data_IF_381758789082
#
_entry.id   IF_381758789082
#
_cell.length_a   1.000
_cell.length_b   1.000
_cell.length_c   1.000
_cell.angle_alpha   90.00
_cell.angle_beta   90.00
_cell.angle_gamma   90.00
#
_symmetry.space_group_name_H-M   'P 1'
#
loop_
_entity.id
_entity.type
_entity.pdbx_description
1 polymer ?
#
# COMPACT_ATOMS: atom_id res chain seq x y z
N UNK A 1 54.03 5.64 28.79
CA UNK A 1 53.42 5.03 28.54
C UNK A 1 51.70 4.98 28.64
N UNK A 2 51.44 5.19 29.84
CA UNK A 2 49.85 4.78 30.17
C UNK A 2 48.97 5.79 29.62
N UNK A 3 49.42 7.17 29.82
CA UNK A 3 48.77 7.87 29.61
C UNK A 3 48.41 8.30 27.93
N UNK A 4 49.38 7.41 26.92
CA UNK A 4 49.38 7.37 25.39
C UNK A 4 48.54 6.15 25.16
N UNK A 5 48.13 5.22 26.14
CA UNK A 5 47.30 4.06 25.78
C UNK A 5 46.23 4.19 26.33
N UNK A 6 45.37 5.33 27.14
CA UNK A 6 44.18 6.07 27.25
C UNK A 6 43.73 6.75 25.96
N UNK A 7 44.57 7.39 25.47
CA UNK A 7 44.28 8.84 24.33
C UNK A 7 43.96 8.04 23.11
N UNK A 8 44.69 6.71 22.91
CA UNK A 8 44.13 6.06 21.82
C UNK A 8 43.35 4.85 21.58
N UNK A 9 42.80 5.08 23.11
CA UNK A 9 41.83 4.05 23.16
C UNK A 9 40.48 4.81 23.31
N UNK A 10 40.32 6.61 23.57
CA UNK A 10 39.21 7.15 23.06
C UNK A 10 38.97 7.28 21.98
N UNK A 11 40.01 7.55 20.90
CA UNK A 11 39.59 7.75 19.26
C UNK A 11 38.73 6.53 18.69
N UNK A 12 38.77 5.69 19.33
CA UNK A 12 38.06 4.37 18.45
C UNK A 12 37.01 4.23 18.72
N UNK A 13 35.68 5.21 19.68
CA UNK A 13 34.53 5.03 20.09
C UNK A 13 33.76 5.81 19.41
N UNK A 14 34.09 6.60 18.60
CA UNK A 14 33.50 7.76 17.80
C UNK A 14 33.09 7.18 16.33
N UNK A 15 33.60 5.78 15.93
CA UNK A 15 33.07 5.78 14.26
C UNK A 15 32.09 4.71 14.21
N UNK A 16 30.71 5.12 15.13
CA UNK A 16 29.95 4.46 14.86
C UNK A 16 28.37 4.82 14.81
N UNK A 17 28.53 5.59 13.83
CA UNK A 17 27.09 6.33 12.94
C UNK A 17 27.16 6.45 11.50
N UNK A 18 27.17 5.41 10.97
CA UNK A 18 27.45 5.44 9.37
C UNK A 18 25.73 5.26 8.99
N UNK A 19 25.01 6.08 8.80
CA UNK A 19 23.98 6.21 7.79
C UNK A 19 22.77 4.96 7.61
N UNK A 20 21.77 5.40 8.26
CA UNK A 20 20.48 4.88 7.53
C UNK A 20 19.67 5.77 6.98
N UNK A 21 20.26 6.56 6.20
CA UNK A 21 19.80 7.71 5.74
C UNK A 21 19.75 7.25 4.13
N UNK A 22 20.37 6.53 3.63
CA UNK A 22 20.55 6.33 2.33
C UNK A 22 19.06 5.48 2.11
N UNK A 23 18.70 4.41 2.86
CA UNK A 23 17.46 3.88 2.81
C UNK A 23 16.13 4.34 3.02
N UNK A 24 16.11 5.44 3.46
CA UNK A 24 15.08 6.87 4.09
C UNK A 24 14.83 7.67 2.66
N UNK A 25 16.16 8.14 1.66
CA UNK A 25 15.84 8.56 0.47
C UNK A 25 16.00 8.24 -0.53
N UNK A 26 16.44 7.13 -0.71
CA UNK A 26 16.43 6.64 -1.75
C UNK A 26 14.75 5.72 -2.73
N UNK A 27 14.07 6.21 -1.83
CA UNK A 27 12.53 6.29 -2.49
C UNK A 27 12.22 7.24 -3.74
N UNK A 28 11.81 6.92 -4.63
CA UNK A 28 11.45 7.99 -5.97
C UNK A 28 10.40 8.98 -5.36
N UNK A 29 9.59 8.69 -4.41
CA UNK A 29 8.97 9.76 -3.83
C UNK A 29 9.14 9.46 -2.34
N UNK A 30 8.29 10.66 -1.74
CA UNK A 30 8.01 10.91 -0.23
C UNK A 30 6.95 9.88 0.31
N UNK A 31 6.99 9.59 1.29
CA UNK A 31 6.04 8.18 2.07
C UNK A 31 4.36 9.63 1.71
N UNK A 32 4.92 10.85 2.17
CA UNK A 32 2.83 11.54 1.61
C UNK A 32 3.14 11.24 0.06
N UNK A 33 3.65 11.16 -0.91
CA UNK A 33 3.30 11.42 -2.13
C UNK A 33 2.61 9.74 -2.76
N UNK A 34 3.51 8.99 -1.89
CA UNK A 34 3.31 7.66 -1.76
C UNK A 34 1.67 7.02 -1.46
N UNK A 35 1.63 7.71 -0.17
CA UNK A 35 0.23 7.73 0.61
C UNK A 35 -0.88 8.21 -0.38
N UNK A 36 -0.75 9.55 -1.00
CA UNK A 36 -1.81 9.91 -1.77
C UNK A 36 -1.86 9.28 -3.14
N UNK A 37 -1.37 8.90 -3.67
CA UNK A 37 -1.75 7.89 -5.00
C UNK A 37 -2.22 6.06 -4.44
N UNK A 38 -1.65 6.07 -3.63
CA UNK A 38 -2.35 4.86 -2.70
C UNK A 38 -3.93 4.80 -1.63
N UNK A 39 -4.49 6.25 -2.40
CA UNK A 39 -5.50 6.06 -1.46
C UNK A 39 -6.73 7.13 -2.40
N UNK A 40 -7.50 6.43 -2.35
CA UNK A 40 -8.78 7.23 -2.93
C UNK A 40 -10.42 7.45 -2.34
N UNK A 41 -11.17 8.25 -2.66
CA UNK A 41 -12.38 8.32 -1.83
C UNK A 41 -13.19 7.94 -2.62
N UNK A 42 -14.57 7.21 -2.52
CA UNK A 42 -15.66 7.13 -3.11
C UNK A 42 -17.17 7.56 -2.65
N UNK A 43 -17.56 7.93 -3.11
CA UNK A 43 -19.14 8.62 -2.49
C UNK A 43 -20.41 7.36 -2.31
N UNK A 44 -20.06 6.35 -1.49
CA UNK A 44 -20.93 5.77 -1.26
C UNK A 44 -20.44 5.33 0.31
N UNK A 45 -21.53 4.78 0.92
CA UNK A 45 -21.67 4.17 1.76
C UNK A 45 -22.00 2.82 2.08
N UNK A 46 -22.33 1.90 1.23
CA UNK A 46 -22.73 0.89 0.79
C UNK A 46 -20.96 -0.02 0.67
N UNK A 47 -20.63 -0.19 1.98
CA UNK A 47 -19.03 -1.14 2.34
C UNK A 47 -19.00 -2.11 1.56
N UNK A 48 -20.12 -3.12 1.60
CA UNK A 48 -19.88 -4.32 0.91
C UNK A 48 -20.32 -4.20 -0.68
N UNK A 49 -20.70 -3.49 -0.95
CA UNK A 49 -20.71 -3.14 -2.66
C UNK A 49 -18.87 -3.22 -3.12
N UNK A 50 -18.68 -2.08 -1.78
CA UNK A 50 -17.19 -1.70 -2.35
C UNK A 50 -15.90 -2.46 -2.11
N UNK A 51 -16.23 -3.49 -1.11
CA UNK A 51 -15.23 -4.84 -0.68
C UNK A 51 -15.85 -6.01 -2.34
N UNK A 52 -16.65 -5.87 -2.48
CA UNK A 52 -16.96 -6.78 -3.97
C UNK A 52 -16.54 -6.40 -4.88
N UNK A 53 -16.43 -5.09 -5.22
CA UNK A 53 -15.64 -4.73 -6.25
C UNK A 53 -14.41 -4.41 -6.45
N UNK A 54 -13.92 -4.16 -5.04
CA UNK A 54 -12.43 -4.45 -4.79
C UNK A 54 -11.60 -5.82 -5.04
N UNK A 55 -13.06 -6.85 -4.35
CA UNK A 55 -12.40 -8.32 -5.01
C UNK A 55 -12.29 -8.81 -6.78
N UNK A 56 -13.62 -8.24 -7.20
CA UNK A 56 -13.76 -8.20 -8.88
C UNK A 56 -12.63 -7.73 -9.02
N UNK A 57 -12.19 -6.06 -9.00
CA UNK A 57 -11.41 -5.62 -9.74
C UNK A 57 -9.91 -6.54 -9.62
N UNK A 58 -9.71 -7.05 -8.24
CA UNK A 58 -8.35 -7.98 -7.82
C UNK A 58 -7.81 -8.85 -9.10
N UNK A 59 -9.37 -9.53 -9.03
CA UNK A 59 -9.30 -10.79 -10.00
C UNK A 59 -9.29 -10.75 -11.45
N UNK A 60 -9.70 -9.38 -12.04
CA UNK A 60 -10.38 -9.27 -13.29
C UNK A 60 -8.38 -8.68 -13.37
N UNK A 61 -7.47 -8.09 -12.57
CA UNK A 61 -6.06 -7.57 -12.63
C UNK A 61 -5.00 -9.23 -12.71
N UNK A 62 -5.66 -9.96 -12.29
CA UNK A 62 -4.59 -11.08 -12.09
C UNK A 62 -3.95 -11.49 -11.09
N UNK A 63 -4.96 -10.92 -9.40
CA UNK A 63 -4.74 -11.49 -8.42
C UNK A 63 -5.14 -12.91 -7.84
N UNK A 64 -4.83 -13.67 -7.54
CA UNK A 64 -6.03 -14.74 -6.45
C UNK A 64 -6.06 -14.32 -5.24
N UNK A 65 -7.17 -13.97 -4.92
CA UNK A 65 -7.53 -13.39 -3.43
C UNK A 65 -7.43 -14.10 -2.41
N UNK A 66 -6.10 -14.33 -1.45
CA UNK A 66 -5.40 -14.86 -0.52
C UNK A 66 -6.57 -14.89 0.82
N UNK A 67 -7.45 -13.80 1.19
CA UNK A 67 -7.76 -13.37 2.04
C UNK A 67 -9.18 -11.90 1.73
N UNK A 68 -10.00 -12.14 2.36
CA UNK A 68 -11.23 -11.29 2.39
C UNK A 68 -12.08 -11.38 3.55
N UNK A 69 -11.88 -9.98 4.31
CA UNK A 69 -12.15 -9.65 5.99
C UNK A 69 -13.23 -8.53 5.59
N UNK A 70 -14.17 -9.40 6.07
CA UNK A 70 -15.84 -8.04 5.66
C UNK A 70 -15.82 -7.03 6.76
N UNK A 71 -15.60 -7.96 8.04
CA UNK A 71 -15.78 -6.86 9.43
C UNK A 71 -14.46 -5.80 9.57
N UNK A 72 -13.14 -6.26 9.10
CA UNK A 72 -12.27 -5.72 9.11
C UNK A 72 -11.87 -4.39 8.06
N UNK A 73 -12.87 -5.02 6.58
CA UNK A 73 -13.07 -3.78 5.43
C UNK A 73 -11.29 -4.48 4.73
N UNK A 74 -10.83 -5.80 4.83
CA UNK A 74 -9.57 -5.51 4.28
C UNK A 74 -9.85 -6.84 2.90
N UNK A 75 -9.08 -6.88 1.99
CA UNK A 75 -8.84 -8.22 0.99
C UNK A 75 -7.77 -7.99 0.56
N UNK A 76 -6.62 -8.65 0.67
CA UNK A 76 -5.26 -9.52 0.15
C UNK A 76 -5.55 -10.59 -1.49
N UNK A 77 -4.33 -10.35 -1.82
CA UNK A 77 -4.53 -11.11 -3.16
C UNK A 77 -3.01 -11.17 -3.80
N UNK A 78 -2.50 -12.49 -4.00
CA UNK A 78 -1.33 -12.60 -4.58
C UNK A 78 -1.22 -12.67 -6.72
N UNK A 79 -0.62 -11.87 -6.91
CA UNK A 79 -0.25 -11.88 -8.24
C UNK A 79 -0.39 -12.91 -8.98
N UNK A 80 -0.73 -13.73 -10.09
CA UNK A 80 -0.45 -15.03 -10.61
C UNK A 80 0.59 -14.51 -11.47
N UNK A 81 1.13 -13.53 -11.70
CA UNK A 81 2.25 -13.33 -12.78
C UNK A 81 3.78 -13.10 -12.11
N UNK A 82 3.89 -12.41 -11.07
CA UNK A 82 5.02 -11.73 -10.65
C UNK A 82 4.84 -11.70 -9.11
N UNK A 83 4.36 -12.32 -8.50
CA UNK A 83 3.95 -12.86 -7.18
C UNK A 83 3.71 -11.49 -6.09
N UNK A 84 3.74 -10.52 -6.72
CA UNK A 84 3.54 -9.37 -6.17
C UNK A 84 2.20 -9.49 -5.14
N UNK A 85 2.25 -9.06 -4.02
CA UNK A 85 1.13 -8.85 -2.49
C UNK A 85 0.23 -7.26 -2.89
N UNK A 86 -0.93 -7.41 -3.16
CA UNK A 86 -1.62 -6.49 -2.74
C UNK A 86 -2.68 -6.11 -2.02
N UNK A 87 -2.44 -5.77 -1.33
CA UNK A 87 -3.34 -5.20 0.21
C UNK A 87 -4.25 -4.32 -0.22
N UNK A 88 -5.68 -4.28 0.27
CA UNK A 88 -6.80 -3.27 -0.09
C UNK A 88 -7.47 -3.11 1.06
N UNK A 89 -7.80 -2.20 1.87
CA UNK A 89 -8.57 -1.88 3.20
C UNK A 89 -9.68 -0.86 2.83
N UNK A 90 -10.75 -0.70 2.96
CA UNK A 90 -12.05 0.00 2.71
C UNK A 90 -12.19 0.53 4.24
N UNK A 91 -12.86 1.81 4.56
CA UNK A 91 -13.19 2.10 5.71
C UNK A 91 -14.00 3.27 4.77
N UNK A 92 -15.16 3.20 6.08
CA UNK A 92 -15.72 4.83 6.22
C UNK A 92 -15.11 5.61 6.85
N UNK A 93 -15.78 6.59 6.07
CA UNK A 93 -15.13 8.59 6.03
C UNK A 93 -16.11 9.47 5.91
N UNK A 94 -17.03 9.57 7.21
CA UNK A 94 -17.76 10.51 7.07
C UNK A 94 -19.26 9.81 6.78
N UNK A 95 -20.48 10.00 6.70
CA UNK A 95 -21.47 9.62 6.43
C UNK A 95 -21.69 8.85 5.18
N UNK A 96 -21.02 9.43 3.94
CA UNK A 96 -21.46 8.97 2.96
C UNK A 96 -20.18 8.75 1.92
N UNK A 97 -19.02 8.59 2.53
CA UNK A 97 -17.72 7.99 1.98
C UNK A 97 -17.29 7.10 2.27
N UNK A 98 -16.43 6.32 0.97
CA UNK A 98 -15.87 5.26 1.77
C UNK A 98 -14.21 5.26 1.38
N UNK A 99 -12.96 5.84 1.96
CA UNK A 99 -11.77 5.36 1.62
C UNK A 99 -11.33 4.06 1.71
N UNK A 100 -10.49 4.05 -0.43
CA UNK A 100 -9.84 2.63 0.12
C UNK A 100 -8.34 3.06 -0.54
N UNK A 101 -7.71 2.46 0.81
CA UNK A 101 -6.19 2.53 0.33
C UNK A 101 -5.75 1.02 -0.22
N UNK A 102 -5.03 1.22 -1.35
CA UNK A 102 -4.20 0.10 -2.09
C UNK A 102 -2.57 -0.14 -1.59
N UNK A 103 -1.72 -1.02 -1.21
CA UNK A 103 -0.73 -1.42 -0.92
C UNK A 103 -0.14 -2.60 -1.70
N UNK A 104 0.92 -2.77 -2.62
CA UNK A 104 1.14 -2.97 -3.16
C UNK A 104 2.92 -3.43 -2.65
N UNK A 105 3.28 -4.82 -2.92
CA UNK A 105 4.80 -5.38 -2.47
C UNK A 105 5.09 -6.13 -3.44
N UNK A 106 6.70 -6.34 -3.88
CA UNK A 106 6.97 -7.27 -4.68
C UNK A 106 8.05 -7.69 -3.55
N UNK A 107 7.96 -8.61 -3.75
CA UNK A 107 8.75 -9.68 -2.54
C UNK A 107 9.12 -8.83 -1.08
N UNK A 108 9.89 -8.39 -0.77
CA UNK A 108 9.76 -7.34 0.32
C UNK A 108 9.85 -5.62 0.55
N UNK A 109 9.83 -5.32 -0.72
CA UNK A 109 9.73 -3.91 -1.62
C UNK A 109 7.91 -3.32 -1.50
N UNK A 110 8.02 -2.26 -0.98
CA UNK A 110 6.72 -1.48 -1.49
C UNK A 110 6.92 -1.30 -2.77
N UNK A 111 5.77 -1.07 -3.95
CA UNK A 111 5.83 -0.73 -4.94
C UNK A 111 5.16 0.46 -4.86
N UNK A 112 6.04 1.53 -5.36
CA UNK A 112 5.92 3.39 -5.56
C UNK A 112 5.61 3.89 -6.76
N UNK A 113 5.11 2.66 -7.99
CA UNK A 113 4.81 3.33 -9.02
C UNK A 113 3.72 3.89 -9.11
N UNK A 114 3.24 4.95 -9.27
CA UNK A 114 2.21 6.10 -9.43
C UNK A 114 1.11 5.29 -10.28
N UNK A 115 1.94 4.31 -11.31
CA UNK A 115 0.56 4.13 -12.76
C UNK A 115 0.41 2.98 -12.12
N UNK A 116 1.21 2.26 -11.67
CA UNK A 116 0.05 0.73 -11.40
C UNK A 116 -1.26 0.97 -10.46
N UNK A 117 -0.68 1.85 -9.31
CA UNK A 117 -2.07 2.74 -8.09
C UNK A 117 -2.99 3.12 -8.79
N UNK A 118 -2.85 4.18 -10.13
CA UNK A 118 -3.19 4.92 -10.71
C UNK A 118 -4.84 3.22 -11.84
N UNK A 119 -3.87 2.63 -12.47
CA UNK A 119 -4.81 1.70 -13.28
C UNK A 119 -5.79 0.47 -12.22
N UNK A 120 -5.25 0.20 -10.48
CA UNK A 120 -5.90 -0.20 -10.01
C UNK A 120 -7.57 0.51 -9.65
N UNK A 121 -7.00 1.68 -9.74
CA UNK A 121 -7.97 2.51 -8.71
C UNK A 121 -9.06 3.12 -10.10
N UNK A 122 -8.64 3.27 -11.15
CA UNK A 122 -9.62 3.50 -12.35
C UNK A 122 -10.42 1.92 -12.54
N UNK A 123 -9.67 1.16 -13.05
CA UNK A 123 -10.75 -0.25 -12.72
C UNK A 123 -11.61 -0.61 -11.47
N UNK A 124 -11.52 -0.46 -10.44
CA UNK A 124 -12.13 -0.24 -8.94
C UNK A 124 -13.56 1.00 -9.47
N UNK A 125 -13.39 1.95 -9.73
CA UNK A 125 -14.24 3.02 -10.41
C UNK A 125 -14.97 2.12 -11.52
N UNK A 126 -14.85 1.67 -12.69
CA UNK A 126 -15.32 0.70 -13.23
C UNK A 126 -16.48 0.32 -12.93
N UNK A 127 -15.64 -0.76 -12.06
CA UNK A 127 -16.18 -1.86 -11.18
C UNK A 127 -17.27 -1.16 -10.44
N UNK A 128 -17.38 -0.12 -9.49
CA UNK A 128 -18.54 0.47 -8.56
C UNK A 128 -19.25 0.94 -9.72
N UNK A 129 -19.12 1.85 -10.91
CA UNK A 129 -20.18 2.26 -11.65
C UNK A 129 -21.23 1.33 -11.96
N UNK A 130 -20.30 -0.10 -12.83
CA UNK A 130 -21.30 -1.23 -13.29
C UNK A 130 -22.54 -1.73 -11.68
N UNK A 131 -21.65 -1.61 -10.52
CA UNK A 131 -22.56 -2.51 -9.68
C UNK A 131 -23.64 -1.33 -9.24
N UNK A 132 -23.45 -0.42 -9.02
CA UNK A 132 -23.98 1.07 -8.75
C UNK A 132 -25.51 0.79 -10.12
N UNK A 133 -25.02 0.42 -11.28
CA UNK A 133 -26.05 0.38 -12.27
C UNK A 133 -26.95 -1.17 -12.50
N UNK A 134 -26.46 -2.47 -12.41
CA UNK A 134 -26.84 -3.06 -12.01
C UNK A 134 -27.77 -3.59 -11.53
N UNK A 135 -28.13 -3.37 -10.32
CA UNK A 135 -29.02 -3.31 -9.27
C UNK A 135 -30.36 -3.37 -9.51
N UNK A 136 -30.76 -2.68 -10.66
CA UNK A 136 -32.59 -3.00 -10.99
C UNK A 136 -32.94 -3.97 -11.62
#
# INVERSE_FOLDING_TARGET
MKKLLIVVCGAVLLSGCVSTRDDVLGTKYSQVQTRSYQTRKFETDDKKMVLRSVISTMQDLGFIIDRADETLGTVSGTSFTNNSKLTVSVRSVGKKQMLVRANAQARLKEITDPVAYQNFFNSLSQSLFLEAHMVE
#
